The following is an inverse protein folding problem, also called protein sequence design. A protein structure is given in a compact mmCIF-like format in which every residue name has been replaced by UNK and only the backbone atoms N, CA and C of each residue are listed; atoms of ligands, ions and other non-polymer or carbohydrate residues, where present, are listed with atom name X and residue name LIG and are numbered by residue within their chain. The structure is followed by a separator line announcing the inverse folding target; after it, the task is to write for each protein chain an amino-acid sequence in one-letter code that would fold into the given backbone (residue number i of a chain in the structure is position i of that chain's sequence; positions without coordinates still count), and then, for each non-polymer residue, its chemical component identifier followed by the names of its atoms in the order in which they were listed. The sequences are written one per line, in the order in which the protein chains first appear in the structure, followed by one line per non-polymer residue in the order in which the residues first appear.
data_IF_728914999627
#
_entry.id   IF_728914999627
#
_cell.length_a   1.000
_cell.length_b   1.000
_cell.length_c   1.000
_cell.angle_alpha   90.00
_cell.angle_beta   90.00
_cell.angle_gamma   90.00
#
_symmetry.space_group_name_H-M   'P 1'
#
loop_
_entity.id
_entity.type
_entity.pdbx_description
1 polymer ?
#
# COMPACT_ATOMS: atom_id res chain seq x y z
N UNK A 1 25.84 -12.48 12.15
CA UNK A 1 23.89 -12.56 12.00
C UNK A 1 23.96 -12.64 10.52
N UNK A 2 23.39 -13.86 10.60
CA UNK A 2 22.85 -14.30 8.92
C UNK A 2 21.97 -13.20 8.45
N UNK A 3 22.09 -13.03 6.99
CA UNK A 3 21.55 -12.22 6.29
C UNK A 3 20.03 -12.78 5.80
N UNK A 4 19.11 -11.86 6.25
CA UNK A 4 17.43 -12.26 6.49
C UNK A 4 17.20 -12.50 4.72
N UNK A 5 18.12 -11.89 4.19
CA UNK A 5 17.43 -12.45 2.38
C UNK A 5 17.91 -13.78 2.10
N UNK A 6 18.80 -14.57 2.76
CA UNK A 6 19.12 -16.06 2.20
C UNK A 6 18.00 -17.25 2.79
N UNK A 7 17.45 -16.52 3.34
CA UNK A 7 16.49 -17.81 4.20
C UNK A 7 15.24 -18.04 3.33
N UNK A 8 15.30 -18.65 2.38
CA UNK A 8 14.44 -19.42 1.08
C UNK A 8 13.18 -19.87 2.06
N UNK A 9 11.67 -19.44 1.24
CA UNK A 9 10.62 -19.89 2.18
C UNK A 9 10.60 -21.24 1.48
N UNK A 10 10.47 -22.25 2.93
CA UNK A 10 10.30 -23.91 2.46
C UNK A 10 8.85 -24.12 3.39
N UNK A 11 8.58 -23.49 4.38
CA UNK A 11 6.72 -23.82 4.53
C UNK A 11 5.76 -22.25 4.61
N UNK A 12 4.74 -22.54 4.42
CA UNK A 12 3.73 -21.44 4.65
C UNK A 12 3.81 -20.35 5.76
N UNK A 13 4.27 -20.98 7.09
CA UNK A 13 4.10 -20.29 8.30
C UNK A 13 5.70 -18.91 8.16
N UNK A 14 6.04 -19.30 7.10
CA UNK A 14 7.16 -18.18 6.93
C UNK A 14 6.79 -16.78 5.91
N UNK A 15 5.60 -17.15 5.29
CA UNK A 15 4.83 -15.75 4.26
C UNK A 15 4.43 -14.52 5.17
N UNK A 16 5.46 -13.83 5.88
CA UNK A 16 4.76 -12.69 6.83
C UNK A 16 3.16 -11.86 5.91
N UNK A 17 2.12 -12.08 5.75
CA UNK A 17 1.50 -11.01 5.35
C UNK A 17 1.39 -9.62 6.65
N UNK A 18 1.48 -8.42 5.73
CA UNK A 18 1.48 -7.10 6.70
C UNK A 18 0.15 -6.91 7.29
N UNK A 19 0.01 -6.20 8.69
CA UNK A 19 -1.13 -6.64 8.53
C UNK A 19 -1.72 -5.27 8.41
N UNK A 20 -1.32 -4.48 7.77
CA UNK A 20 -2.25 -3.38 7.04
C UNK A 20 -2.79 -3.37 5.71
N UNK A 21 -1.97 -4.83 4.72
CA UNK A 21 -2.15 -5.34 3.91
C UNK A 21 -3.92 -5.43 2.99
N UNK A 22 -4.52 -5.83 4.16
CA UNK A 22 -6.02 -6.41 4.24
C UNK A 22 -7.10 -5.08 4.23
N UNK A 23 -6.54 -3.90 4.89
CA UNK A 23 -7.04 -2.64 4.87
C UNK A 23 -6.54 -1.98 3.81
N UNK A 24 -5.52 -1.94 3.08
CA UNK A 24 -5.07 -1.29 1.99
C UNK A 24 -6.01 -1.68 0.51
N UNK A 25 -6.07 -3.18 0.30
CA UNK A 25 -6.66 -3.86 -0.79
C UNK A 25 -8.33 -4.00 -0.29
N UNK A 26 -8.57 -3.46 0.64
CA UNK A 26 -10.04 -3.40 1.04
C UNK A 26 -10.21 -2.22 0.65
N UNK A 27 -9.92 -0.81 0.90
CA UNK A 27 -10.18 0.49 0.16
C UNK A 27 -9.97 0.88 -1.33
N UNK A 28 -9.10 0.05 -1.95
CA UNK A 28 -8.77 0.03 -3.28
C UNK A 28 -10.28 -0.48 -3.98
N UNK A 29 -10.43 -1.95 -3.33
CA UNK A 29 -11.51 -2.67 -3.99
C UNK A 29 -12.58 -1.60 -4.30
N UNK A 30 -12.95 -0.81 -2.41
CA UNK A 30 -13.93 -0.45 -2.96
C UNK A 30 -13.97 0.85 -4.06
N UNK A 31 -12.73 1.57 -4.45
CA UNK A 31 -12.50 2.23 -5.51
C UNK A 31 -12.33 2.12 -6.36
N UNK A 32 -12.39 1.06 -7.07
CA UNK A 32 -12.34 0.71 -8.21
C UNK A 32 -13.73 -0.04 -8.26
N UNK A 33 -14.55 -0.74 -7.54
CA UNK A 33 -16.27 -0.85 -7.43
C UNK A 33 -16.84 0.81 -7.90
N UNK A 34 -16.73 1.43 -7.04
CA UNK A 34 -17.01 2.65 -7.14
C UNK A 34 -16.82 3.29 -8.75
N UNK A 35 -16.24 3.59 -8.99
CA UNK A 35 -15.62 4.07 -10.47
C UNK A 35 -15.71 3.43 -11.80
N UNK A 36 -15.88 2.14 -11.63
CA UNK A 36 -16.44 0.90 -12.87
C UNK A 36 -14.89 1.50 -14.07
N UNK A 37 -13.43 1.58 -13.49
CA UNK A 37 -13.02 2.12 -14.90
C UNK A 37 -12.75 1.03 -15.94
N UNK A 38 -12.75 1.06 -17.21
CA UNK A 38 -12.61 0.89 -18.38
C UNK A 38 -11.36 -0.41 -17.89
N UNK A 39 -10.12 0.60 -17.70
CA UNK A 39 -8.94 -0.22 -17.63
C UNK A 39 -8.66 0.02 -15.82
N UNK A 40 -8.21 -1.68 -15.12
CA UNK A 40 -7.75 -1.39 -13.61
C UNK A 40 -6.88 -1.45 -13.39
N UNK A 41 -5.55 -1.58 -14.59
CA UNK A 41 -4.17 -1.78 -14.23
C UNK A 41 -4.11 -0.07 -14.55
N UNK A 42 -4.68 1.07 -15.51
CA UNK A 42 -4.44 2.10 -15.58
C UNK A 42 -4.76 3.24 -14.27
N UNK A 43 -5.97 2.63 -13.62
CA UNK A 43 -6.69 3.57 -12.60
C UNK A 43 -5.80 2.70 -11.45
N UNK A 44 -5.14 1.36 -11.16
CA UNK A 44 -4.17 1.30 -10.03
C UNK A 44 -3.23 1.96 -10.45
N UNK A 45 -2.52 2.58 -11.19
CA UNK A 45 -1.31 3.09 -10.82
C UNK A 45 -1.61 4.41 -10.75
N UNK A 46 -2.23 4.74 -11.07
CA UNK A 46 -3.22 6.45 -10.51
C UNK A 46 -3.76 6.44 -9.22
N UNK A 47 -4.50 5.53 -9.10
CA UNK A 47 -4.75 5.54 -7.44
C UNK A 47 -3.76 5.55 -6.21
N UNK A 48 -2.73 3.94 -6.69
CA UNK A 48 -1.63 4.57 -5.30
C UNK A 48 -0.52 6.01 -5.54
N UNK A 49 -0.42 6.41 -6.84
CA UNK A 49 0.54 7.45 -6.93
C UNK A 49 -0.20 8.44 -6.09
N UNK A 50 -1.68 8.88 -6.20
CA UNK A 50 -2.58 9.93 -5.55
C UNK A 50 -2.30 9.74 -4.23
N UNK A 51 -2.50 8.18 -3.69
CA UNK A 51 -1.94 7.65 -2.34
C UNK A 51 -1.25 8.30 -1.34
N UNK A 52 -0.13 8.05 -2.34
CA UNK A 52 1.16 8.43 -2.03
C UNK A 52 1.56 10.13 -1.85
N UNK A 53 1.04 10.77 -2.48
CA UNK A 53 1.32 12.11 -2.44
C UNK A 53 0.38 12.63 -1.60
N UNK A 54 -1.02 12.07 -1.88
CA UNK A 54 -1.27 12.38 -0.38
C UNK A 54 -0.80 12.52 1.33
N UNK A 55 -0.38 11.11 1.31
CA UNK A 55 0.06 10.78 2.68
C UNK A 55 1.78 11.79 3.07
N UNK A 56 2.58 12.05 1.57
CA UNK A 56 3.52 12.99 1.61
C UNK A 56 3.01 14.40 2.29
N UNK A 57 2.02 14.60 1.76
CA UNK A 57 1.37 16.24 2.06
C UNK A 57 0.88 16.54 3.40
N UNK A 58 0.28 14.87 3.97
CA UNK A 58 -0.16 14.61 5.74
C UNK A 58 0.44 14.82 6.04
N UNK A 59 2.20 14.50 6.00
CA UNK A 59 3.63 13.83 6.74
C UNK A 59 3.84 15.69 6.82
N UNK A 60 4.22 16.38 5.60
CA UNK A 60 4.27 17.49 5.72
C UNK A 60 3.88 18.55 6.30
N UNK A 61 2.29 18.40 6.55
CA UNK A 61 1.50 19.19 7.06
C UNK A 61 1.77 19.25 8.33
N UNK A 62 1.64 17.53 9.14
CA UNK A 62 2.25 17.47 10.60
C UNK A 62 3.30 18.15 10.85
N UNK A 63 4.38 18.10 10.25
CA UNK A 63 5.60 18.65 10.81
C UNK A 63 5.76 20.15 11.04
N UNK A 64 4.96 20.78 10.06
CA UNK A 64 4.29 22.05 10.04
C UNK A 64 3.96 22.56 11.42
N UNK A 65 2.98 21.84 12.13
CA UNK A 65 1.75 22.45 12.70
C UNK A 65 2.69 21.71 14.35
N UNK A 66 3.85 20.97 14.53
CA UNK A 66 4.68 20.43 15.30
C UNK A 66 5.42 21.61 16.05
N UNK A 67 5.90 22.53 14.82
CA UNK A 67 7.02 23.95 14.82
C UNK A 67 6.48 24.67 15.32
#
# INVERSE_FOLDING_TARGET
MADVREQRIYCAEQIVVPPELPVILKHYAKEVIRNKPGDVVDFSAKYFRSLLEKRAKEHEFSEIVKQ
#
